data_IF_037767503349
#
_entry.id   IF_037767503349
#
_cell.length_a   1.000
_cell.length_b   1.000
_cell.length_c   1.000
_cell.angle_alpha   90.00
_cell.angle_beta   90.00
_cell.angle_gamma   90.00
#
_symmetry.space_group_name_H-M   'P 1'
#
loop_
_entity.id
_entity.type
_entity.pdbx_description
1 polymer ?
#
# COMPACT_ATOMS: atom_id res chain seq x y z
N UNK A 1 16.79 -0.70 -0.38
CA UNK A 1 17.97 -0.75 0.43
C UNK A 1 18.50 -1.90 1.21
N UNK A 2 17.27 -2.58 1.91
CA UNK A 2 17.63 -3.57 2.45
C UNK A 2 18.06 -4.96 1.50
N UNK A 3 17.17 -5.18 0.22
CA UNK A 3 17.64 -5.86 -0.68
C UNK A 3 19.16 -5.71 -1.28
N UNK A 4 19.89 -4.25 -1.21
CA UNK A 4 21.45 -4.01 -1.60
C UNK A 4 21.94 -4.36 -0.29
N UNK A 5 22.10 -4.41 0.97
CA UNK A 5 22.43 -4.70 2.36
C UNK A 5 22.79 -6.48 2.26
N UNK A 6 21.81 -7.09 1.21
CA UNK A 6 22.11 -8.94 1.22
C UNK A 6 21.41 -9.35 2.57
N UNK A 7 20.81 -8.65 3.68
CA UNK A 7 20.57 -9.25 5.22
C UNK A 7 18.76 -10.13 4.94
N UNK A 8 18.49 -10.99 5.61
CA UNK A 8 17.53 -11.34 5.43
C UNK A 8 16.70 -11.02 6.36
N UNK A 9 15.81 -10.10 6.11
CA UNK A 9 14.75 -9.39 6.91
C UNK A 9 15.26 -8.41 8.16
N UNK A 10 14.49 -7.51 8.59
CA UNK A 10 14.73 -6.17 9.67
C UNK A 10 15.35 -6.75 10.70
N UNK A 11 15.23 -7.86 11.37
CA UNK A 11 16.68 -7.95 12.57
C UNK A 11 17.58 -8.18 12.25
N UNK A 12 18.28 -8.65 10.88
CA UNK A 12 19.72 -8.75 10.49
C UNK A 12 20.31 -7.22 10.17
N UNK A 13 19.79 -6.52 9.84
CA UNK A 13 19.62 -5.06 9.52
C UNK A 13 21.12 -4.96 10.45
N UNK A 14 22.28 -4.82 10.02
CA UNK A 14 24.02 -4.08 11.00
C UNK A 14 23.08 -2.45 11.66
N UNK A 15 23.84 -2.74 13.03
CA UNK A 15 23.82 -2.21 13.35
C UNK A 15 24.18 -0.27 13.09
N UNK A 16 25.34 -0.37 12.48
CA UNK A 16 25.92 0.87 11.73
C UNK A 16 25.38 1.57 10.41
N UNK A 17 25.29 -0.08 9.45
CA UNK A 17 24.15 0.76 8.56
C UNK A 17 22.87 1.77 9.31
N UNK A 18 22.47 1.34 10.42
CA UNK A 18 21.25 2.13 10.97
C UNK A 18 22.20 3.78 11.45
N UNK A 19 23.07 3.45 11.85
CA UNK A 19 23.87 4.31 12.41
C UNK A 19 23.61 5.50 11.35
N UNK A 20 24.81 4.88 10.42
CA UNK A 20 24.81 5.49 8.78
C UNK A 20 23.59 6.22 8.38
N UNK A 21 22.11 5.92 8.50
CA UNK A 21 20.98 5.75 7.99
C UNK A 21 20.64 7.11 9.07
N UNK A 22 20.99 7.12 10.58
CA UNK A 22 20.01 8.17 11.33
C UNK A 22 21.13 9.50 11.24
N UNK A 23 22.49 9.46 11.00
CA UNK A 23 23.35 10.62 10.82
C UNK A 23 22.49 11.27 9.90
N UNK A 24 22.55 10.69 8.87
CA UNK A 24 21.44 11.61 7.53
C UNK A 24 19.99 12.27 7.47
N UNK A 25 19.30 11.79 8.44
CA UNK A 25 17.76 12.08 8.44
C UNK A 25 17.00 11.55 10.14
N UNK A 26 16.27 12.36 10.18
CA UNK A 26 15.13 12.36 11.80
C UNK A 26 14.25 11.27 11.39
N UNK A 27 14.11 11.07 9.89
CA UNK A 27 12.70 10.08 10.27
C UNK A 27 13.12 9.17 8.43
N UNK A 28 12.97 7.77 8.54
CA UNK A 28 12.92 7.03 7.46
C UNK A 28 11.52 6.68 7.01
N UNK A 29 11.23 6.90 5.92
CA UNK A 29 9.79 6.25 4.95
C UNK A 29 10.66 4.93 4.58
N UNK A 30 10.07 4.33 5.11
CA UNK A 30 10.27 2.58 4.58
C UNK A 30 9.20 2.09 3.93
N UNK A 31 9.08 2.60 2.62
CA UNK A 31 8.31 1.83 1.62
C UNK A 31 8.60 0.48 1.36
N UNK A 32 7.10 0.22 0.91
CA UNK A 32 7.19 -1.70 0.70
C UNK A 32 7.44 -2.48 1.50
N UNK A 33 6.73 -2.43 2.71
CA UNK A 33 7.33 -3.48 3.83
C UNK A 33 5.91 -4.31 3.74
N UNK A 34 4.40 -3.83 3.18
CA UNK A 34 3.60 -4.81 3.65
C UNK A 34 3.42 -5.96 2.71
N UNK A 35 2.57 -6.91 3.18
CA UNK A 35 2.47 -7.95 2.40
C UNK A 35 1.47 -8.19 1.26
N UNK A 36 2.26 -8.09 0.54
CA UNK A 36 1.78 -8.40 -1.52
C UNK A 36 1.19 -9.56 -1.41
N UNK A 37 0.11 -9.94 -2.75
CA UNK A 37 -0.18 -11.30 -2.65
C UNK A 37 0.51 -11.41 -4.21
N UNK A 38 0.40 -12.82 -4.76
CA UNK A 38 0.95 -13.56 -5.72
C UNK A 38 -0.06 -13.32 -7.17
N UNK A 39 -0.88 -12.02 -7.06
CA UNK A 39 -1.60 -11.54 -8.45
C UNK A 39 -0.65 -10.60 -9.25
N UNK A 40 0.01 -9.35 -8.54
CA UNK A 40 0.66 -8.29 -9.33
C UNK A 40 1.51 -8.88 -9.84
N UNK A 41 2.46 -9.65 -9.36
CA UNK A 41 4.00 -10.71 -9.58
C UNK A 41 3.36 -11.01 -10.81
N UNK A 42 2.70 -12.07 -11.16
CA UNK A 42 2.28 -13.04 -12.15
C UNK A 42 1.41 -12.34 -12.88
N UNK A 43 0.81 -11.04 -13.11
CA UNK A 43 0.62 -9.60 -13.68
C UNK A 43 1.57 -9.48 -14.57
N UNK A 44 2.48 -8.83 -13.44
CA UNK A 44 3.66 -8.24 -13.94
C UNK A 44 4.91 -9.06 -15.35
N UNK A 45 4.67 -10.21 -14.87
CA UNK A 45 5.45 -11.22 -15.81
C UNK A 45 5.26 -11.94 -17.07
N UNK A 46 3.40 -11.45 -16.67
CA UNK A 46 3.04 -12.11 -17.99
C UNK A 46 2.73 -10.98 -19.11
N UNK A 47 2.91 -10.03 -18.53
CA UNK A 47 2.91 -8.71 -19.44
C UNK A 47 3.73 -8.51 -20.45
N UNK A 48 4.16 -8.45 -21.45
CA UNK A 48 4.81 -8.51 -22.34
C UNK A 48 5.57 -7.06 -22.60
N UNK A 49 5.02 -6.15 -22.40
CA UNK A 49 5.43 -4.61 -22.37
C UNK A 49 6.20 -4.47 -20.84
N UNK A 50 5.85 -4.82 -19.63
CA UNK A 50 6.42 -5.16 -18.39
C UNK A 50 7.72 -5.70 -18.32
N UNK A 51 7.97 -6.65 -19.15
CA UNK A 51 8.99 -7.52 -19.15
C UNK A 51 10.00 -7.07 -19.54
N UNK A 52 9.49 -6.00 -21.14
CA UNK A 52 10.55 -5.58 -22.21
C UNK A 52 11.26 -4.23 -21.35
N UNK A 53 10.05 -3.49 -20.26
CA UNK A 53 10.81 -2.37 -19.40
C UNK A 53 11.86 -2.76 -18.14
N UNK A 54 11.23 -4.32 -17.46
CA UNK A 54 12.46 -4.80 -16.61
C UNK A 54 13.72 -4.74 -17.74
N UNK A 55 13.46 -5.51 -18.27
CA UNK A 55 15.37 -5.96 -19.31
C UNK A 55 16.04 -4.89 -19.62
N UNK A 56 15.12 -3.37 -19.90
CA UNK A 56 15.60 -2.35 -20.35
C UNK A 56 16.43 -1.47 -18.59
N UNK A 57 15.55 -1.75 -18.06
CA UNK A 57 15.81 -1.10 -16.75
C UNK A 57 17.84 -1.46 -16.11
N UNK A 58 17.42 -2.72 -16.26
CA UNK A 58 18.55 -4.24 -15.09
C UNK A 58 19.69 -4.43 -16.94
N UNK A 59 20.54 -3.73 -16.11
CA UNK A 59 21.82 -3.60 -16.75
C UNK A 59 22.67 -5.20 -16.81
N UNK A 60 22.27 -5.91 -15.76
CA UNK A 60 22.55 -7.90 -15.61
C UNK A 60 21.53 -8.63 -16.41
N UNK A 61 20.98 -8.10 -17.37
CA UNK A 61 19.97 -8.95 -17.79
C UNK A 61 18.44 -9.20 -16.83
N UNK A 62 17.08 -9.47 -17.06
CA UNK A 62 16.29 -9.50 -15.98
C UNK A 62 15.79 -10.86 -16.03
N UNK A 63 15.86 -11.42 -14.29
CA UNK A 63 15.23 -12.44 -13.62
C UNK A 63 14.18 -12.66 -13.31
N UNK A 64 13.37 -13.79 -13.64
CA UNK A 64 11.85 -13.34 -12.52
C UNK A 64 12.02 -13.48 -11.39
N UNK A 65 13.31 -13.71 -10.71
CA UNK A 65 13.31 -13.27 -9.08
C UNK A 65 13.48 -11.67 -9.08
N UNK A 66 13.77 -10.73 -9.86
CA UNK A 66 13.96 -9.60 -9.80
C UNK A 66 12.17 -8.93 -9.53
N UNK A 67 11.10 -9.65 -10.13
CA UNK A 67 10.06 -8.69 -10.18
C UNK A 67 9.11 -9.26 -9.22
N UNK A 68 9.05 -8.76 -8.11
CA UNK A 68 8.47 -9.02 -6.66
C UNK A 68 6.78 -8.40 -6.84
N UNK A 69 6.63 -7.70 -7.86
CA UNK A 69 5.33 -7.06 -8.24
C UNK A 69 5.32 -5.54 -7.82
N UNK A 70 4.24 -4.86 -7.60
CA UNK A 70 3.85 -3.38 -6.84
C UNK A 70 4.03 -3.51 -5.66
N UNK A 71 5.18 -2.71 -4.99
CA UNK A 71 4.71 -2.69 -3.41
C UNK A 71 3.33 -1.63 -3.01
N UNK A 72 2.19 -1.15 -3.91
CA UNK A 72 1.91 -0.72 -3.69
C UNK A 72 0.41 -1.65 -3.84
N UNK A 73 0.40 -2.70 -4.50
CA UNK A 73 -0.90 -3.52 -4.66
C UNK A 73 -0.51 -4.72 -3.10
N UNK A 74 -0.91 -3.57 -2.18
CA UNK A 74 -1.08 -4.35 -0.76
C UNK A 74 -1.88 -5.16 -1.16
N UNK A 75 -1.77 -6.60 -0.36
CA UNK A 75 -3.39 -7.95 -0.24
C UNK A 75 -3.59 -7.46 1.35
N UNK A 76 -1.91 -7.22 2.33
CA UNK A 76 -2.66 -6.53 3.56
C UNK A 76 -1.47 -6.22 4.36
N UNK A 77 -2.19 -4.90 5.57
CA UNK A 77 -1.40 -4.65 6.16
C UNK A 77 -0.66 -5.30 7.16
N UNK A 78 0.16 -6.42 7.05
CA UNK A 78 0.87 -7.15 7.86
C UNK A 78 2.32 -6.57 7.05
N UNK A 79 3.32 -7.14 8.01
CA UNK A 79 4.71 -6.86 7.79
C UNK A 79 4.97 -7.99 6.75
N UNK A 80 5.76 -7.62 5.36
CA UNK A 80 5.99 -8.68 4.46
C UNK A 80 6.83 -9.52 5.38
N UNK A 81 6.30 -11.09 4.99
CA UNK A 81 7.32 -11.97 5.46
C UNK A 81 8.26 -12.63 5.10
N UNK A 82 9.29 -11.84 4.00
CA UNK A 82 10.54 -11.56 3.61
C UNK A 82 11.63 -10.40 4.48
N UNK A 83 10.63 -9.65 5.49
CA UNK A 83 11.17 -8.74 5.79
C UNK A 83 11.27 -9.01 7.73
N UNK A 84 10.24 -10.45 7.89
CA UNK A 84 10.18 -10.72 9.10
C UNK A 84 8.49 -10.80 9.44
N UNK A 85 8.41 -10.25 10.86
CA UNK A 85 7.06 -10.57 11.55
C UNK A 85 6.68 -8.79 11.96
N UNK A 86 5.58 -8.74 12.45
CA UNK A 86 5.35 -7.53 13.12
C UNK A 86 5.64 -7.08 14.18
N UNK A 87 6.86 -8.06 15.00
CA UNK A 87 7.74 -8.24 15.70
C UNK A 87 8.88 -7.53 15.67
N UNK A 88 9.35 -7.89 14.46
CA UNK A 88 10.56 -7.51 13.55
C UNK A 88 10.40 -6.04 13.33
N UNK A 89 8.82 -5.47 13.26
CA UNK A 89 9.12 -4.38 12.61
C UNK A 89 9.27 -3.44 13.90
N UNK A 90 8.30 -4.03 14.99
CA UNK A 90 8.60 -2.91 16.19
C UNK A 90 10.00 -2.70 16.52
N UNK A 91 10.60 -3.95 16.81
CA UNK A 91 12.34 -4.20 17.07
C UNK A 91 13.12 -3.10 16.36
N UNK A 92 12.83 -2.99 14.69
CA UNK A 92 13.18 -2.23 13.85
C UNK A 92 12.89 -0.64 14.15
N UNK A 93 11.92 -0.32 14.32
CA UNK A 93 11.50 0.92 15.02
C UNK A 93 12.40 1.26 16.00
N UNK A 94 12.43 0.72 17.32
CA UNK A 94 13.24 0.53 18.37
C UNK A 94 14.64 1.00 18.46
N UNK A 95 15.05 -0.13 17.36
CA UNK A 95 16.65 0.31 17.30
C UNK A 95 16.88 1.61 16.24
N UNK A 96 15.72 1.92 15.44
CA UNK A 96 15.47 3.37 15.21
C UNK A 96 15.93 4.69 16.14
N UNK A 97 14.78 4.20 16.77
CA UNK A 97 14.38 5.05 17.83
C UNK A 97 15.68 5.60 18.63
N UNK A 98 16.15 4.36 19.40
CA UNK A 98 17.47 4.73 19.98
C UNK A 98 18.53 5.65 19.39
N UNK A 99 18.29 5.71 17.79
CA UNK A 99 19.37 6.87 17.22
C UNK A 99 18.73 8.32 16.78
N UNK A 100 17.79 8.42 17.82
CA UNK A 100 16.80 9.75 17.13
C UNK A 100 16.30 9.61 16.46
N UNK A 101 15.94 8.42 15.14
CA UNK A 101 15.43 8.47 13.74
C UNK A 101 14.25 8.25 13.98
N UNK A 102 13.30 8.71 13.80
CA UNK A 102 12.03 7.55 13.83
C UNK A 102 11.42 7.21 12.43
N UNK A 103 10.36 6.08 12.20
CA UNK A 103 10.29 5.38 11.75
C UNK A 103 8.77 5.73 10.86
N UNK A 104 8.70 6.06 9.21
CA UNK A 104 7.56 6.53 8.61
C UNK A 104 7.27 5.37 7.62
N UNK A 105 5.82 4.91 7.70
CA UNK A 105 4.89 3.54 6.63
C UNK A 105 3.97 4.23 5.71
N UNK A 106 4.37 3.53 4.69
CA UNK A 106 3.07 3.85 3.76
C UNK A 106 1.74 3.42 4.01
N UNK A 107 0.37 4.40 3.98
CA UNK A 107 -0.74 3.81 3.75
C UNK A 107 -1.30 4.52 2.49
N UNK A 108 -2.08 3.13 1.81
CA UNK A 108 -2.31 2.91 0.15
C UNK A 108 -3.70 2.68 0.41
N UNK A 109 -4.11 4.05 0.55
CA UNK A 109 -5.73 4.12 0.81
C UNK A 109 -7.20 3.93 -0.50
N UNK A 110 -6.80 4.12 -1.25
CA UNK A 110 -7.22 3.92 -2.45
C UNK A 110 -7.73 2.49 -2.95
N UNK A 111 -6.72 1.67 -3.08
CA UNK A 111 -7.01 -0.12 -3.66
C UNK A 111 -6.19 -0.57 -2.45
N UNK A 112 -6.85 -1.89 -3.27
CA UNK A 112 -5.66 -3.14 -2.63
C UNK A 112 -5.25 -4.18 -3.71
N UNK A 113 -4.59 -4.79 -3.64
CA UNK A 113 -4.16 -6.17 -4.64
C UNK A 113 -5.86 -6.91 -4.96
N UNK A 114 -5.77 -7.51 -6.20
CA UNK A 114 -6.75 -8.28 -6.63
C UNK A 114 -6.65 -9.47 -6.42
N UNK A 115 -6.00 -10.06 -5.45
CA UNK A 115 -6.14 -11.23 -4.43
C UNK A 115 -6.22 -10.77 -2.81
N UNK A 116 -6.02 -9.71 -2.65
CA UNK A 116 -6.59 -9.67 -1.19
C UNK A 116 -7.54 -10.11 -0.46
N UNK A 117 -7.61 -10.90 0.73
CA UNK A 117 -8.61 -11.53 1.47
C UNK A 117 -9.60 -10.72 1.31
N UNK A 118 -9.57 -9.33 1.32
CA UNK A 118 -10.87 -7.79 1.50
C UNK A 118 -11.55 -8.19 0.53
N UNK A 119 -11.38 -9.10 -0.75
CA UNK A 119 -12.23 -9.01 -1.79
C UNK A 119 -13.95 -9.56 -1.73
N UNK A 120 -13.64 -10.87 -0.80
CA UNK A 120 -14.60 -11.18 -0.38
C UNK A 120 -15.39 -10.49 0.85
N UNK A 121 -15.19 -9.23 1.42
CA UNK A 121 -15.81 -8.45 2.29
C UNK A 121 -16.81 -7.51 1.16
N UNK A 122 -18.12 -7.77 1.79
CA UNK A 122 -19.18 -6.92 1.45
C UNK A 122 -19.21 -5.67 1.57
N UNK A 123 -19.26 -4.94 0.58
CA UNK A 123 -19.31 -3.44 0.22
C UNK A 123 -18.34 -2.63 0.60
N UNK A 124 -17.01 -3.41 0.36
CA UNK A 124 -15.26 -2.52 0.43
C UNK A 124 -15.14 -2.25 -0.72
N UNK A 125 -15.14 -2.96 -2.51
CA UNK A 125 -14.88 -2.24 -3.12
C UNK A 125 -15.94 -1.79 -4.41
N UNK A 126 -15.99 -1.04 -5.54
CA UNK A 126 -16.87 -0.58 -6.72
C UNK A 126 -16.66 -1.64 -7.10
N UNK A 127 -17.62 -2.32 -7.81
CA UNK A 127 -18.05 -3.35 -8.15
C UNK A 127 -18.01 -3.19 -10.32
N UNK A 128 -17.13 -3.19 -10.99
CA UNK A 128 -17.17 -3.22 -12.77
C UNK A 128 -18.46 -4.65 -12.95
N UNK A 129 -17.77 -4.96 -14.49
CA UNK A 129 -18.64 -5.86 -15.42
C UNK A 129 -18.06 -6.90 -14.72
N UNK A 130 -16.62 -7.20 -14.27
CA UNK A 130 -16.49 -9.18 -13.63
C UNK A 130 -16.03 -9.05 -12.43
N UNK A 131 -16.84 -8.14 -11.25
CA UNK A 131 -16.61 -8.30 -10.50
C UNK A 131 -15.37 -6.89 -9.72
N UNK A 132 -14.73 -6.82 -8.95
CA UNK A 132 -14.27 -5.75 -8.44
C UNK A 132 -13.58 -5.29 -9.76
N UNK A 133 -13.96 -3.20 -9.33
CA UNK A 133 -12.93 -2.48 -10.63
C UNK A 133 -11.59 -2.41 -10.36
N UNK A 134 -11.16 -2.26 -11.07
CA UNK A 134 -9.88 -1.74 -10.97
C UNK A 134 -9.18 -0.42 -10.76
N UNK A 135 -8.56 -0.28 -9.41
CA UNK A 135 -7.94 0.80 -8.79
C UNK A 135 -7.72 1.96 -9.92
N UNK A 136 -7.74 3.05 -9.84
CA UNK A 136 -7.21 3.99 -11.05
C UNK A 136 -7.42 5.20 -10.05
N UNK A 137 -6.80 6.35 -10.62
CA UNK A 137 -6.73 8.13 -10.87
C UNK A 137 -8.20 8.23 -11.89
N UNK A 138 -8.12 9.99 -11.52
CA UNK A 138 -9.19 10.63 -12.95
C UNK A 138 -8.09 10.74 -14.15
N UNK A 139 -6.94 10.39 -14.29
CA UNK A 139 -5.75 10.94 -15.16
C UNK A 139 -5.13 10.03 -15.96
N UNK A 140 -4.58 8.97 -15.29
CA UNK A 140 -3.73 7.92 -15.83
C UNK A 140 -3.97 6.17 -16.13
N UNK A 141 -5.77 6.08 -15.70
CA UNK A 141 -6.28 4.95 -16.43
C UNK A 141 -6.02 3.99 -15.21
N UNK A 142 -6.48 2.94 -15.95
CA UNK A 142 -6.38 1.88 -14.74
C UNK A 142 -5.38 1.15 -14.07
N UNK A 143 -4.83 0.65 -13.00
CA UNK A 143 -3.91 -0.46 -12.53
C UNK A 143 -4.80 -1.62 -12.71
N UNK A 144 -4.30 -2.56 -12.92
CA UNK A 144 -4.93 -3.78 -13.44
C UNK A 144 -4.30 -4.53 -12.35
N UNK A 145 -3.40 -4.56 -11.60
CA UNK A 145 -2.78 -5.21 -10.95
C UNK A 145 -3.61 -4.96 -8.86
N UNK A 146 -5.01 -4.43 -9.24
CA UNK A 146 -5.68 -3.93 -7.75
C UNK A 146 -6.77 -3.42 -8.15
N UNK A 147 -7.56 -3.67 -7.04
CA UNK A 147 -9.05 -3.21 -6.46
C UNK A 147 -9.26 -2.21 -6.27
N UNK A 148 -10.29 -1.38 -6.32
CA UNK A 148 -10.95 -0.26 -6.17
C UNK A 148 -12.08 -0.27 -4.77
N UNK A 149 -10.96 0.40 -3.36
CA UNK A 149 -12.14 0.71 -2.67
C UNK A 149 -13.49 1.90 -2.91
N UNK A 150 -14.61 1.47 -2.02
CA UNK A 150 -15.78 2.19 -2.14
C UNK A 150 -15.63 3.09 -1.25
N UNK A 151 -15.41 4.45 -1.20
CA UNK A 151 -15.46 5.06 -0.20
C UNK A 151 -16.31 6.14 0.31
N UNK A 152 -17.61 5.51 -0.89
CA UNK A 152 -19.41 5.92 -0.26
C UNK A 152 -20.04 4.72 0.52
N UNK A 153 -19.29 3.60 0.54
CA UNK A 153 -19.75 2.48 1.29
C UNK A 153 -19.24 2.89 2.87
N UNK A 154 -20.21 2.98 3.96
CA UNK A 154 -19.80 3.60 5.43
C UNK A 154 -18.96 1.73 5.54
N UNK A 155 -19.03 0.59 5.33
CA UNK A 155 -18.70 -0.46 5.82
C UNK A 155 -16.75 -0.26 5.36
N UNK A 156 -16.69 0.43 4.47
CA UNK A 156 -15.43 0.69 3.70
C UNK A 156 -14.50 1.72 4.57
N UNK A 157 -15.25 3.14 4.77
CA UNK A 157 -14.94 4.20 5.40
C UNK A 157 -14.48 3.63 6.60
N UNK A 158 -15.18 2.77 7.41
CA UNK A 158 -14.77 2.00 9.29
C UNK A 158 -13.90 1.25 8.69
N UNK A 159 -13.41 0.42 7.91
CA UNK A 159 -12.65 -0.60 7.69
C UNK A 159 -11.60 0.26 7.65
N UNK A 160 -10.98 1.17 6.59
CA UNK A 160 -9.91 1.82 6.61
C UNK A 160 -9.36 2.38 7.29
N UNK A 161 -10.22 3.05 8.42
CA UNK A 161 -10.11 4.22 9.19
C UNK A 161 -9.09 3.21 10.52
N UNK A 162 -9.90 1.59 10.57
CA UNK A 162 -9.42 0.64 11.73
C UNK A 162 -7.82 0.39 11.25
N UNK A 163 -7.91 0.48 9.94
CA UNK A 163 -6.68 -0.24 9.33
C UNK A 163 -5.51 1.09 9.06
N UNK A 164 -5.99 2.52 9.39
CA UNK A 164 -4.71 3.50 8.96
C UNK A 164 -4.43 3.73 10.79
N UNK A 165 -5.55 3.44 11.66
CA UNK A 165 -5.37 3.13 13.35
C UNK A 165 -4.25 2.19 13.16
N UNK A 166 -4.04 0.80 13.07
CA UNK A 166 -3.27 -0.37 12.98
C UNK A 166 -1.78 0.59 12.48
N UNK A 167 -1.48 0.66 11.11
CA UNK A 167 -0.53 1.08 10.42
C UNK A 167 0.05 2.05 11.25
N UNK A 168 -0.81 3.28 12.07
CA UNK A 168 -0.48 4.16 12.86
C UNK A 168 0.69 4.09 14.28
N UNK A 169 -0.04 2.71 14.91
CA UNK A 169 0.36 2.16 16.28
C UNK A 169 1.85 1.23 16.09
N UNK A 170 1.86 1.32 14.57
CA UNK A 170 3.51 0.25 14.31
C UNK A 170 4.63 1.49 13.90
N UNK A 171 3.94 2.74 13.72
CA UNK A 171 5.34 4.02 13.27
C UNK A 171 5.01 5.17 13.97
N UNK A 172 6.01 6.29 13.59
CA UNK A 172 5.95 7.33 14.21
C UNK A 172 5.26 8.86 12.85
N UNK A 173 5.31 8.29 11.93
CA UNK A 173 4.90 9.07 10.99
C UNK A 173 4.17 8.24 9.96
N UNK A 174 2.58 8.16 9.30
CA UNK A 174 2.07 7.80 7.88
C UNK A 174 2.21 8.83 7.12
N UNK A 175 3.02 8.12 5.67
CA UNK A 175 2.99 8.94 4.65
C UNK A 175 1.66 8.21 4.07
N UNK A 176 0.72 8.78 3.59
CA UNK A 176 -0.29 8.69 2.97
C UNK A 176 -0.18 8.46 1.75
N UNK A 177 -0.29 7.48 0.62
CA UNK A 177 0.02 6.85 -1.08
C UNK A 177 -1.45 8.09 -1.48
N UNK A 178 -1.59 8.77 -2.63
CA UNK A 178 -2.66 9.51 -3.40
C UNK A 178 -3.79 10.31 -2.19
N UNK A 179 -3.20 10.29 -1.43
CA UNK A 179 -4.84 11.24 -0.41
C UNK A 179 -6.15 11.59 -0.70
N UNK A 180 -5.81 12.08 -1.89
CA UNK A 180 -6.92 13.03 -2.73
C UNK A 180 -7.55 11.65 -3.28
N UNK A 181 -7.49 10.68 -3.35
CA UNK A 181 -8.37 9.73 -4.46
C UNK A 181 -9.68 9.16 -3.21
N UNK A 182 -9.33 9.50 -2.18
CA UNK A 182 -10.34 8.80 -0.85
C UNK A 182 -11.43 10.06 -0.47
N UNK A 183 -11.07 11.55 -1.20
CA UNK A 183 -11.90 12.48 -1.09
C UNK A 183 -13.16 12.46 -1.90
N UNK A 184 -14.14 13.19 -1.45
CA UNK A 184 -15.86 13.06 -2.16
C UNK A 184 -15.51 13.43 -3.43
N UNK A 185 -15.17 14.57 -3.90
CA UNK A 185 -14.88 15.03 -5.15
C UNK A 185 -14.47 14.18 -5.83
N UNK A 186 -13.43 13.39 -6.13
CA UNK A 186 -12.86 12.35 -6.78
C UNK A 186 -13.01 11.32 -6.74
N UNK A 187 -14.27 10.82 -5.83
CA UNK A 187 -15.01 9.87 -6.00
C UNK A 187 -15.69 10.18 -6.88
N UNK A 188 -16.45 11.16 -6.74
CA UNK A 188 -17.84 11.93 -7.73
C UNK A 188 -17.08 11.67 -9.44
N UNK A 189 -16.09 11.82 -9.26
CA UNK A 189 -15.63 12.48 -11.02
C UNK A 189 -15.16 11.15 -11.56
N UNK A 190 -14.63 10.03 -10.79
CA UNK A 190 -14.02 8.66 -10.58
C UNK A 190 -14.86 8.03 -11.10
N UNK A 191 -15.78 7.61 -9.66
CA UNK A 191 -16.66 6.48 -10.01
C UNK A 191 -18.30 6.83 -9.64
N UNK A 192 -18.42 8.28 -9.29
CA UNK A 192 -20.20 8.57 -8.82
C UNK A 192 -21.27 7.95 -9.74
N UNK A 193 -21.23 8.02 -11.22
CA UNK A 193 -21.78 7.06 -11.72
C UNK A 193 -22.12 5.80 -11.53
N UNK A 194 -21.02 5.10 -11.37
CA UNK A 194 -21.24 3.38 -11.36
C UNK A 194 -21.93 3.36 -10.07
N UNK A 195 -21.22 4.20 -8.70
CA UNK A 195 -21.49 3.73 -7.28
C UNK A 195 -22.61 4.61 -6.91
N UNK A 196 -23.86 5.02 -8.12
CA UNK A 196 -24.93 5.36 -7.92
C UNK A 196 -25.74 4.52 -8.63
N UNK A 197 -25.25 3.55 -9.98
CA UNK A 197 -26.10 2.40 -10.39
C UNK A 197 -26.06 1.20 -9.36
N UNK A 198 -25.08 1.54 -8.30
CA UNK A 198 -25.31 0.24 -6.80
C UNK A 198 -25.85 0.75 -5.89
N UNK A 199 -26.43 1.89 -5.95
CA UNK A 199 -27.52 1.92 -4.43
C UNK A 199 -26.54 3.29 -3.49
N UNK A 200 -25.49 3.55 -3.87
CA UNK A 200 -24.61 4.05 -3.00
C UNK A 200 -24.59 5.60 -3.13
N UNK A 201 -24.66 6.35 -2.36
CA UNK A 201 -24.56 7.78 -2.35
C UNK A 201 -23.22 8.54 -1.40
N UNK A 202 -22.92 9.63 -2.57
CA UNK A 202 -22.21 10.17 -1.56
C UNK A 202 -21.99 10.65 -0.34
N UNK A 203 -21.00 10.51 0.96
CA UNK A 203 -21.15 10.43 1.93
C UNK A 203 -21.86 11.83 2.77
N UNK A 204 -21.87 12.57 3.26
CA UNK A 204 -21.87 13.92 3.89
C UNK A 204 -20.90 14.50 4.21
N UNK A 205 -19.86 13.64 4.94
CA UNK A 205 -18.31 14.03 5.61
C UNK A 205 -17.18 13.55 5.00
N UNK A 206 -16.20 14.27 4.81
CA UNK A 206 -14.68 13.77 4.03
C UNK A 206 -14.67 12.54 5.28
N UNK A 207 -13.80 11.73 4.42
CA UNK A 207 -13.24 10.36 4.61
C UNK A 207 -11.92 10.89 5.81
N UNK A 208 -11.00 11.53 5.30
CA UNK A 208 -9.62 12.58 6.18
C UNK A 208 -10.26 13.04 7.31
N UNK A 209 -11.69 13.71 7.57
CA UNK A 209 -11.95 14.48 8.30
C UNK A 209 -12.19 13.45 9.21
N UNK A 210 -13.43 12.46 9.21
CA UNK A 210 -13.18 11.38 10.15
C UNK A 210 -12.22 10.67 10.78
N UNK A 211 -10.74 10.61 10.07
CA UNK A 211 -9.96 9.42 10.05
C UNK A 211 -9.17 10.24 10.81
N UNK A 212 -8.96 11.73 10.86
CA UNK A 212 -8.34 12.89 11.40
C UNK A 212 -8.38 12.88 13.08
N UNK A 213 -10.01 12.42 13.14
CA UNK A 213 -10.37 12.84 14.40
C UNK A 213 -10.04 11.41 15.22
N UNK A 214 -9.89 10.57 14.78
CA UNK A 214 -9.33 9.56 15.43
C UNK A 214 -8.08 8.89 15.76
N UNK A 215 -7.33 9.49 14.93
CA UNK A 215 -5.49 9.16 14.90
C UNK A 215 -4.85 10.20 16.20
#
# INVERSE_FOLDING_TARGET
WIYALGVQGLSAVPDDELDAVASRCDVVWFQGCWELGSYGRKHDLADPGRRQHFESCLAGGFTEDDCIGSPYAISSYTLNSALGSDADLAAFRQRLAKRGCGLMLDFVPNHMARDSPWIEVPGLFVQGAGGPAFGRDPYSGDWTDTAQLNYWSEACREHMVGELLRVAEKCDAVRVDMAMLCCNPVIERTWGELLRQQGFSQPGEEFWQRASGRV
#
